data_IF_042851482965
#
_entry.id   IF_042851482965
#
_cell.length_a   1.000
_cell.length_b   1.000
_cell.length_c   1.000
_cell.angle_alpha   90.00
_cell.angle_beta   90.00
_cell.angle_gamma   90.00
#
_symmetry.space_group_name_H-M   'P 1'
#
loop_
_entity.id
_entity.type
_entity.pdbx_description
1 polymer ?
#
# COMPACT_ATOMS: atom_id res chain seq x y z
N UNK A 1 0.58 -5.96 -1.80
CA UNK A 1 0.36 -4.08 -2.33
C UNK A 1 -0.80 -4.08 -2.41
N UNK A 2 -1.56 -3.25 -1.84
CA UNK A 2 -3.37 -2.94 -1.68
C UNK A 2 -2.84 -1.49 -1.99
N UNK A 3 -4.67 -1.26 -3.18
CA UNK A 3 -4.75 -0.29 -2.95
C UNK A 3 -6.18 -0.15 -3.42
N UNK A 4 -6.77 1.29 -2.41
CA UNK A 4 -8.36 1.46 -2.57
C UNK A 4 -8.53 2.88 -3.11
N UNK A 5 -9.57 2.81 -3.62
CA UNK A 5 -10.03 3.98 -4.73
C UNK A 5 -11.46 4.38 -3.61
N UNK A 6 -11.42 5.98 -3.16
CA UNK A 6 -12.56 6.22 -2.35
C UNK A 6 -13.11 7.65 -3.29
N UNK A 7 -14.20 7.43 -4.16
CA UNK A 7 -14.66 8.60 -4.59
C UNK A 7 -15.42 9.69 -3.56
N UNK A 8 -14.46 10.58 -3.08
CA UNK A 8 -15.08 11.83 -2.54
C UNK A 8 -14.38 13.39 -3.17
N UNK A 9 -14.79 14.06 -2.44
CA UNK A 9 -14.89 15.49 -2.82
C UNK A 9 -13.99 16.02 -2.58
N UNK A 10 -12.54 16.50 -3.47
CA UNK A 10 -12.01 17.42 -3.11
C UNK A 10 -11.24 17.78 -1.03
N UNK A 11 -10.36 17.10 -0.92
CA UNK A 11 -9.55 18.28 -0.18
C UNK A 11 -8.48 18.67 -0.75
N UNK A 12 -7.55 19.77 -0.34
CA UNK A 12 -6.20 20.25 -0.77
C UNK A 12 -5.04 19.49 -0.64
N UNK A 13 -5.37 18.08 -0.32
CA UNK A 13 -4.24 17.05 0.20
C UNK A 13 -3.80 16.45 -1.05
N UNK A 14 -2.82 15.85 -1.06
CA UNK A 14 -2.14 14.69 -1.42
C UNK A 14 -3.01 13.99 -2.28
N UNK A 15 -3.11 13.08 -3.15
CA UNK A 15 -4.32 12.48 -4.21
C UNK A 15 -4.28 10.88 -3.42
N UNK A 16 -2.82 10.44 -2.79
CA UNK A 16 -2.50 9.25 -2.65
C UNK A 16 -1.59 9.44 -1.30
N UNK A 17 -2.56 8.47 -0.19
CA UNK A 17 -1.51 8.35 1.09
C UNK A 17 -1.21 6.68 0.87
N UNK A 18 0.29 6.64 1.50
CA UNK A 18 1.02 5.78 1.29
C UNK A 18 1.23 4.92 2.98
N UNK A 19 0.39 3.88 3.12
CA UNK A 19 0.55 2.97 4.36
C UNK A 19 1.50 1.75 4.28
N UNK A 20 2.17 1.92 5.38
CA UNK A 20 3.50 0.19 5.88
C UNK A 20 2.85 0.50 7.30
N UNK A 21 3.21 -0.76 7.87
CA UNK A 21 3.91 -0.53 9.23
C UNK A 21 4.73 -1.97 9.02
N UNK A 22 5.77 -2.20 10.46
CA UNK A 22 6.40 -3.51 10.53
C UNK A 22 6.32 -3.22 12.31
N UNK A 23 6.55 -5.00 12.48
CA UNK A 23 6.93 -4.33 14.44
C UNK A 23 9.00 -4.95 14.67
N UNK A 24 9.17 -5.23 15.58
CA UNK A 24 10.00 -5.05 16.74
C UNK A 24 10.93 -6.35 15.49
N UNK A 25 9.93 -7.10 15.24
CA UNK A 25 10.58 -8.86 14.61
C UNK A 25 11.20 -8.33 12.59
N UNK A 26 10.62 -7.53 12.06
CA UNK A 26 10.57 -6.39 10.93
C UNK A 26 11.78 -5.77 11.61
N UNK A 27 12.16 -5.21 12.38
CA UNK A 27 12.40 -3.34 12.38
C UNK A 27 13.73 -3.31 11.32
N UNK A 28 14.84 -4.23 11.41
CA UNK A 28 15.88 -3.94 10.46
C UNK A 28 15.26 -3.78 9.28
N UNK A 29 14.76 -4.78 8.58
CA UNK A 29 14.35 -4.40 6.63
C UNK A 29 13.02 -3.54 6.48
N UNK A 30 12.35 -3.40 7.92
CA UNK A 30 11.02 -2.45 8.02
C UNK A 30 11.87 -0.74 8.06
N UNK A 31 12.97 -0.63 8.49
CA UNK A 31 13.82 1.05 8.66
C UNK A 31 14.24 1.32 7.13
N UNK A 32 14.82 0.16 6.15
CA UNK A 32 15.52 0.01 4.89
C UNK A 32 13.82 0.62 4.24
N UNK A 33 13.38 -0.51 4.08
CA UNK A 33 12.33 -0.30 3.74
C UNK A 33 11.00 1.26 3.67
N UNK A 34 10.90 2.11 4.64
CA UNK A 34 10.57 3.07 5.16
C UNK A 34 11.32 4.35 4.43
N UNK A 35 12.77 4.14 4.52
CA UNK A 35 13.85 4.99 3.98
C UNK A 35 13.58 5.54 3.11
N UNK A 36 13.14 3.91 1.60
CA UNK A 36 12.30 3.76 0.08
C UNK A 36 11.22 4.75 0.30
N UNK A 37 10.42 4.42 0.75
CA UNK A 37 9.09 4.65 0.85
C UNK A 37 9.03 6.38 0.84
N UNK A 38 9.38 6.91 2.09
CA UNK A 38 9.72 8.32 2.31
C UNK A 38 10.19 9.27 1.48
N UNK A 39 11.41 8.87 0.40
CA UNK A 39 12.12 8.95 -0.42
C UNK A 39 11.37 9.30 -1.74
N UNK A 40 10.35 8.20 -1.57
CA UNK A 40 9.25 8.54 -3.16
C UNK A 40 7.86 9.06 -2.78
N UNK A 41 7.23 8.68 -1.49
CA UNK A 41 6.29 9.93 -1.18
C UNK A 41 6.69 11.26 -1.54
N UNK A 42 8.16 11.75 -1.16
CA UNK A 42 8.53 13.47 -0.44
C UNK A 42 8.59 13.54 -2.46
N UNK A 43 8.65 13.24 -3.03
CA UNK A 43 9.49 12.88 -4.43
C UNK A 43 8.18 12.91 -5.35
N UNK A 44 7.04 12.36 -5.11
CA UNK A 44 5.80 12.63 -5.94
C UNK A 44 4.36 13.50 -4.84
N UNK A 45 5.05 14.13 -3.75
CA UNK A 45 4.28 15.14 -2.84
C UNK A 45 3.00 13.97 -2.30
N UNK A 46 3.53 12.88 -2.04
CA UNK A 46 2.22 11.56 -1.42
C UNK A 46 2.48 11.67 0.16
N UNK A 47 1.46 11.64 0.97
CA UNK A 47 1.48 11.64 2.25
C UNK A 47 1.63 9.78 2.51
N UNK A 48 2.30 10.23 3.36
CA UNK A 48 2.51 8.48 4.28
C UNK A 48 2.04 8.17 5.98
N UNK A 49 1.92 6.92 6.11
CA UNK A 49 2.09 6.76 7.54
C UNK A 49 2.23 5.76 7.81
N UNK A 50 3.14 5.24 8.39
CA UNK A 50 3.85 4.08 8.60
C UNK A 50 3.69 3.82 10.37
N UNK A 51 3.36 2.84 10.52
CA UNK A 51 2.65 1.91 11.85
C UNK A 51 4.01 1.05 12.37
N UNK A 52 4.54 1.38 13.25
CA UNK A 52 5.29 1.14 14.01
C UNK A 52 5.35 0.20 15.45
N UNK A 53 4.20 0.26 15.98
CA UNK A 53 3.59 -0.58 16.73
C UNK A 53 4.16 -1.85 17.33
N UNK A 54 4.62 -1.68 18.94
CA UNK A 54 5.14 -2.82 19.26
C UNK A 54 4.24 -4.02 19.35
N UNK A 55 2.81 -3.82 20.39
CA UNK A 55 1.65 -4.71 20.10
C UNK A 55 0.59 -4.60 19.32
N UNK A 56 -0.24 -5.10 19.29
CA UNK A 56 -1.04 -5.66 18.56
C UNK A 56 -2.04 -6.77 18.95
N UNK A 57 -3.53 -6.55 18.88
CA UNK A 57 -4.72 -7.10 19.63
C UNK A 57 -4.65 -8.72 18.63
N UNK A 58 -4.72 -8.72 17.39
CA UNK A 58 -4.09 -10.00 16.90
C UNK A 58 -3.23 -9.77 15.88
N UNK A 59 -2.91 -10.94 14.98
CA UNK A 59 -1.72 -11.09 14.30
C UNK A 59 -1.66 -10.32 13.75
N UNK A 60 0.05 -9.60 13.50
CA UNK A 60 0.57 -8.55 13.05
C UNK A 60 -0.07 -8.55 11.89
N UNK A 61 -0.28 -9.07 10.77
CA UNK A 61 -0.99 -9.40 9.34
C UNK A 61 -2.56 -8.19 9.19
N UNK A 62 -3.24 -8.29 10.47
CA UNK A 62 -3.88 -7.77 10.29
C UNK A 62 -4.08 -6.32 10.44
N UNK A 63 -3.33 -5.89 10.74
CA UNK A 63 -2.73 -4.36 11.40
C UNK A 63 -2.68 -3.55 9.93
N UNK A 64 -2.69 -4.08 8.89
CA UNK A 64 -2.81 -3.29 7.26
C UNK A 64 -4.44 -3.33 6.85
N UNK A 65 -5.25 -4.10 7.53
CA UNK A 65 -6.79 -3.72 7.23
C UNK A 65 -7.38 -2.86 8.73
N UNK A 66 -7.05 -3.25 9.57
CA UNK A 66 -7.24 -1.87 10.52
C UNK A 66 -6.71 -0.46 9.99
N UNK A 67 -5.30 -0.43 9.57
CA UNK A 67 -4.61 1.16 9.01
C UNK A 67 -6.01 1.71 7.96
N UNK A 68 -5.94 0.31 6.90
CA UNK A 68 -6.98 0.35 5.78
C UNK A 68 -8.09 0.88 5.89
N UNK A 69 -9.21 0.52 7.05
CA UNK A 69 -10.26 0.99 7.84
C UNK A 69 -10.01 2.28 8.33
N UNK A 70 -9.64 3.09 9.50
CA UNK A 70 -9.02 3.69 10.41
C UNK A 70 -8.98 4.97 8.92
N UNK A 71 -8.08 5.31 7.94
CA UNK A 71 -7.88 5.89 7.14
C UNK A 71 -8.46 6.12 5.52
N UNK A 72 -9.69 5.15 5.42
CA UNK A 72 -10.93 5.10 4.46
C UNK A 72 -12.09 5.66 5.47
N UNK A 73 -12.45 5.42 6.25
CA UNK A 73 -12.90 6.34 7.57
C UNK A 73 -13.00 8.04 7.63
N UNK A 74 -11.47 8.18 7.70
CA UNK A 74 -11.12 9.39 7.54
C UNK A 74 -11.58 10.38 6.45
N UNK A 75 -11.04 9.76 4.97
CA UNK A 75 -11.48 10.00 3.87
C UNK A 75 -10.85 11.11 3.38
N UNK A 76 -9.81 11.52 3.77
CA UNK A 76 -8.79 12.18 3.35
C UNK A 76 -8.06 11.97 1.95
N UNK A 77 -8.23 11.39 1.37
CA UNK A 77 -7.31 10.78 0.22
C UNK A 77 -8.17 10.22 -0.84
N UNK A 78 -7.53 10.40 -2.00
CA UNK A 78 -8.64 9.69 -3.12
C UNK A 78 -8.25 8.05 -3.68
N UNK A 79 -6.90 7.75 -2.80
CA UNK A 79 -6.01 6.53 -3.11
C UNK A 79 -5.77 6.61 -1.82
N UNK A 80 -5.61 4.53 -1.27
CA UNK A 80 -4.53 4.47 -0.48
C UNK A 80 -3.73 3.34 -1.30
N UNK A 81 -2.18 3.11 -0.58
CA UNK A 81 -1.60 2.05 -1.22
C UNK A 81 -0.89 1.16 0.40
N UNK A 82 -0.92 0.31 0.69
CA UNK A 82 -0.13 -0.65 1.43
C UNK A 82 0.74 -0.98 0.62
N UNK A 83 2.25 -0.84 1.57
CA UNK A 83 3.16 -1.60 1.12
C UNK A 83 4.05 -2.18 2.02
N UNK A 84 4.14 -3.66 2.06
CA UNK A 84 4.50 -4.38 2.77
C UNK A 84 6.05 -4.11 3.75
N UNK A 85 5.96 -4.45 4.91
CA UNK A 85 7.81 -3.93 5.96
C UNK A 85 8.91 -4.08 4.39
N UNK A 86 8.46 -5.32 3.72
CA UNK A 86 9.85 -5.78 3.13
C UNK A 86 10.11 -5.53 1.50
N UNK A 87 8.88 -3.95 1.39
CA UNK A 87 8.68 -3.19 -0.04
C UNK A 87 10.05 -2.57 -0.42
N UNK A 88 10.69 -2.13 -1.24
CA UNK A 88 11.98 -1.54 -1.68
C UNK A 88 10.98 -0.70 -2.72
N UNK A 89 11.44 0.54 -3.25
CA UNK A 89 10.97 1.45 -4.01
C UNK A 89 12.31 1.15 -4.93
N UNK A 90 12.30 1.19 -5.89
CA UNK A 90 13.33 1.04 -6.93
C UNK A 90 13.51 2.21 -7.82
N UNK A 91 12.91 2.30 -8.31
CA UNK A 91 12.17 3.39 -9.25
C UNK A 91 10.91 4.22 -9.11
N UNK A 92 11.31 5.64 -9.08
CA UNK A 92 10.83 6.98 -9.30
C UNK A 92 9.62 7.01 -10.47
N UNK A 93 8.35 6.38 -10.68
CA UNK A 93 7.27 5.84 -11.33
C UNK A 93 5.84 6.11 -10.64
N UNK A 94 5.19 7.56 -11.14
CA UNK A 94 3.89 7.70 -10.36
C UNK A 94 2.97 7.05 -10.24
N UNK A 95 3.15 5.88 -9.82
CA UNK A 95 2.24 4.57 -9.40
C UNK A 95 0.50 5.08 -9.71
N UNK A 96 -0.12 6.10 -10.20
CA UNK A 96 -1.31 6.44 -10.08
C UNK A 96 -1.25 6.96 -11.48
N UNK A 97 -0.27 6.52 -12.16
CA UNK A 97 -0.27 6.41 -13.90
C UNK A 97 -0.91 5.01 -14.53
N UNK A 98 -0.99 4.05 -13.54
CA UNK A 98 -0.99 2.63 -13.52
C UNK A 98 -2.81 1.98 -13.06
N UNK A 99 -3.15 3.45 -12.43
CA UNK A 99 -4.09 3.06 -11.99
C UNK A 99 -5.39 3.70 -12.63
N UNK A 100 -6.70 2.25 -12.90
CA UNK A 100 -7.80 2.53 -13.47
C UNK A 100 -8.69 2.76 -12.44
N UNK A 101 -9.31 4.50 -12.81
CA UNK A 101 -9.94 5.10 -12.20
C UNK A 101 -11.62 4.82 -11.64
N UNK A 102 -11.96 3.19 -12.64
CA UNK A 102 -13.07 2.75 -12.21
C UNK A 102 -13.14 1.26 -11.69
N UNK A 103 -11.99 1.42 -10.59
CA UNK A 103 -11.84 0.26 -9.88
C UNK A 103 -11.79 1.12 -8.49
N UNK A 104 -12.11 -0.04 -7.73
CA UNK A 104 -11.73 0.06 -6.37
C UNK A 104 -11.08 -0.34 -5.15
N UNK A 105 -10.77 -1.34 -5.96
CA UNK A 105 -9.60 -2.10 -5.21
C UNK A 105 -8.36 -3.13 -6.36
N UNK A 106 -7.34 -2.71 -6.10
CA UNK A 106 -6.07 -3.37 -6.65
C UNK A 106 -5.28 -4.04 -6.25
N UNK A 107 -4.77 -5.17 -6.47
CA UNK A 107 -4.16 -5.98 -5.93
C UNK A 107 -3.37 -6.39 -7.11
N UNK A 108 -1.43 -6.25 -6.55
CA UNK A 108 -0.76 -6.62 -6.73
C UNK A 108 -0.61 -8.25 -7.70
N UNK A 109 -0.71 -8.99 -8.62
CA UNK A 109 -0.45 -10.10 -8.68
C UNK A 109 0.89 -10.78 -8.81
N UNK A 110 1.78 -11.43 -7.79
CA UNK A 110 2.59 -11.94 -7.25
C UNK A 110 3.22 -13.16 -7.81
N UNK A 111 2.52 -13.35 -9.02
CA UNK A 111 3.00 -15.09 -9.70
C UNK A 111 3.90 -14.35 -10.74
N UNK A 112 4.98 -14.71 -10.39
CA UNK A 112 6.11 -15.36 -10.64
C UNK A 112 5.55 -16.34 -11.82
N UNK A 113 6.35 -16.23 -13.25
CA UNK A 113 5.89 -16.82 -14.04
C UNK A 113 6.84 -18.16 -14.02
N UNK A 114 6.96 -18.47 -13.25
CA UNK A 114 7.51 -20.24 -12.56
C UNK A 114 7.36 -20.85 -14.24
N UNK A 115 8.80 -21.45 -14.62
CA UNK A 115 9.06 -22.16 -15.76
C UNK A 115 7.93 -23.67 -15.57
N UNK A 116 7.32 -24.03 -14.68
CA UNK A 116 6.16 -24.82 -14.34
C UNK A 116 4.69 -24.17 -14.55
N UNK A 117 3.98 -24.76 -16.12
CA UNK A 117 2.60 -24.12 -16.37
C UNK A 117 1.55 -24.92 -15.30
N UNK A 118 1.58 -23.90 -14.17
CA UNK A 118 0.25 -24.22 -13.45
C UNK A 118 -0.68 -23.15 -14.00
N UNK A 119 -1.60 -23.26 -14.58
CA UNK A 119 -2.76 -22.47 -14.74
C UNK A 119 -3.30 -22.20 -13.27
N UNK A 120 -2.93 -21.05 -12.94
CA UNK A 120 -3.73 -20.48 -11.65
C UNK A 120 -4.86 -19.29 -12.48
N UNK A 121 -6.15 -19.91 -12.13
CA UNK A 121 -6.87 -18.47 -12.48
C UNK A 121 -6.60 -17.19 -11.99
N UNK A 122 -6.51 -16.47 -12.52
CA UNK A 122 -5.76 -15.19 -12.87
C UNK A 122 -7.14 -14.48 -11.86
N UNK A 123 -7.02 -14.30 -10.75
CA UNK A 123 -7.81 -12.95 -9.85
C UNK A 123 -7.24 -11.91 -9.82
N UNK A 124 -7.45 -11.29 -11.13
CA UNK A 124 -6.73 -10.06 -11.34
C UNK A 124 -7.56 -8.90 -10.41
N UNK A 125 -8.69 -9.15 -10.21
CA UNK A 125 -9.77 -8.01 -9.93
C UNK A 125 -10.67 -8.37 -8.85
N UNK A 126 -10.47 -8.14 -7.47
CA UNK A 126 -11.75 -7.95 -7.00
C UNK A 126 -12.77 -6.80 -7.23
N UNK A 127 -13.80 -6.78 -8.35
CA UNK A 127 -14.51 -5.77 -8.57
C UNK A 127 -15.60 -5.71 -7.30
#
# INVERSE_FOLDING_TARGET
MFFFNKNKEKSNNSKLKILSGYNYRYKDIGKESEKTIIKYADYFNFDYEIDKRSSFERHFYWLKIKMFIENLEKGTHEFYLWLDADTFICRYENILNHVDKKKHIFVHNQFFKSKHKTKISNIDYLT
#
